data_IF_243340718291
#
_entry.id   IF_243340718291
#
_cell.length_a   1.000
_cell.length_b   1.000
_cell.length_c   1.000
_cell.angle_alpha   90.00
_cell.angle_beta   90.00
_cell.angle_gamma   90.00
#
_symmetry.space_group_name_H-M   'P 1'
#
loop_
_entity.id
_entity.type
_entity.pdbx_description
1 polymer ?
#
# COMPACT_ATOMS: atom_id res chain seq x y z
N UNK A 1 -3.51 2.97 -1.38
CA UNK A 1 -3.56 1.36 -2.16
C UNK A 1 -3.11 0.95 -1.59
N UNK A 2 -3.36 -0.70 -1.58
CA UNK A 2 -2.83 -1.86 -1.45
C UNK A 2 -2.64 -2.44 -2.41
N UNK A 3 -1.63 -3.53 -3.25
CA UNK A 3 -1.66 -4.31 -3.67
C UNK A 3 -1.35 -5.47 -2.99
N UNK A 4 -1.67 -6.54 -3.09
CA UNK A 4 -1.53 -8.22 -2.51
C UNK A 4 -0.34 -8.88 -3.24
N UNK A 5 -0.15 -8.70 -4.37
CA UNK A 5 0.35 -9.71 -5.33
C UNK A 5 0.04 -11.04 -4.47
N UNK A 6 -0.77 -11.68 -5.82
CA UNK A 6 -0.94 -13.31 -5.76
C UNK A 6 0.05 -14.39 -6.92
N UNK A 7 0.62 -14.57 -6.42
CA UNK A 7 1.82 -15.63 -6.60
C UNK A 7 1.16 -16.89 -6.28
N UNK A 8 0.32 -16.83 -5.20
CA UNK A 8 -0.70 -18.24 -5.13
C UNK A 8 -1.55 -18.39 -6.21
N UNK A 9 -1.36 -17.61 -6.96
CA UNK A 9 -2.45 -17.97 -8.20
C UNK A 9 -1.89 -19.13 -8.80
N UNK A 10 -0.86 -18.53 -9.41
CA UNK A 10 0.32 -19.51 -10.35
C UNK A 10 0.59 -20.74 -9.36
N UNK A 11 0.40 -21.25 -8.18
CA UNK A 11 0.75 -22.22 -7.58
C UNK A 11 -0.45 -23.15 -7.17
N UNK A 12 -1.68 -22.43 -7.10
CA UNK A 12 -3.05 -22.83 -6.30
C UNK A 12 -4.12 -23.26 -7.28
N UNK A 13 -4.15 -21.90 -8.17
CA UNK A 13 -5.23 -21.59 -9.19
C UNK A 13 -6.11 -20.13 -8.77
N UNK A 14 -7.04 -20.02 -9.91
CA UNK A 14 -7.31 -18.29 -9.39
C UNK A 14 -8.44 -18.69 -8.35
N UNK A 15 -9.74 -19.31 -7.94
CA UNK A 15 -10.31 -20.17 -7.21
C UNK A 15 -9.45 -19.74 -5.41
N UNK A 16 -8.08 -20.20 -5.25
CA UNK A 16 -7.42 -19.89 -4.39
C UNK A 16 -7.18 -18.93 -4.10
N UNK A 17 -6.94 -18.49 -4.82
CA UNK A 17 -6.24 -16.32 -5.43
C UNK A 17 -7.93 -15.89 -4.40
N UNK A 18 -9.04 -16.04 -4.95
CA UNK A 18 -10.21 -15.24 -4.36
C UNK A 18 -10.45 -15.63 -3.42
N UNK A 19 -10.65 -16.67 -3.18
CA UNK A 19 -10.55 -17.65 -1.49
C UNK A 19 -9.31 -16.57 -0.19
N UNK A 20 -8.14 -16.17 -1.01
CA UNK A 20 -7.14 -15.62 -0.11
C UNK A 20 -7.50 -13.73 -0.01
N UNK A 21 -7.89 -13.72 -1.35
CA UNK A 21 -8.87 -12.25 -1.11
C UNK A 21 -9.27 -11.89 -0.35
N UNK A 22 -10.74 -13.01 -0.01
CA UNK A 22 -11.73 -12.56 0.62
C UNK A 22 -11.23 -12.74 2.26
N UNK A 23 -10.64 -13.71 2.85
CA UNK A 23 -9.46 -13.35 4.00
C UNK A 23 -8.62 -12.22 4.06
N UNK A 24 -8.29 -11.79 3.42
CA UNK A 24 -7.72 -9.95 3.11
C UNK A 24 -8.44 -9.35 3.53
N UNK A 25 -9.83 -9.52 2.56
CA UNK A 25 -10.80 -8.49 3.11
C UNK A 25 -10.77 -8.28 4.63
N UNK A 26 -11.23 -9.48 5.20
CA UNK A 26 -11.10 -9.41 6.33
C UNK A 26 -10.39 -9.27 7.51
N UNK A 27 -8.68 -9.05 7.33
CA UNK A 27 -7.85 -8.81 7.19
C UNK A 27 -8.16 -7.02 7.51
N UNK A 28 -8.61 -6.52 6.56
CA UNK A 28 -8.21 -5.32 6.23
C UNK A 28 -9.54 -4.75 7.08
N UNK A 29 -10.55 -5.33 7.00
CA UNK A 29 -11.78 -4.63 8.02
C UNK A 29 -11.03 -4.83 9.55
N UNK A 30 -10.77 -5.46 9.90
CA UNK A 30 -10.57 -5.90 11.25
C UNK A 30 -9.51 -4.58 11.76
N UNK A 31 -8.22 -4.14 10.33
CA UNK A 31 -7.32 -3.36 10.76
C UNK A 31 -7.66 -1.75 10.85
N UNK A 32 -8.81 -1.64 10.00
CA UNK A 32 -9.72 -0.19 9.74
C UNK A 32 -10.51 0.20 10.94
N UNK A 33 -10.57 1.52 11.01
CA UNK A 33 -11.47 2.14 11.47
C UNK A 33 -13.07 2.05 11.36
N UNK A 34 -14.17 1.76 11.66
CA UNK A 34 -15.45 1.61 11.00
C UNK A 34 -16.03 3.22 10.04
N UNK A 35 -15.10 3.93 10.32
CA UNK A 35 -14.93 5.46 9.47
C UNK A 35 -14.34 4.99 8.42
N UNK A 36 -13.17 4.27 8.02
CA UNK A 36 -12.73 4.21 7.18
C UNK A 36 -13.26 3.16 5.88
N UNK A 37 -13.15 3.87 4.84
CA UNK A 37 -13.74 3.56 3.66
C UNK A 37 -13.14 2.11 2.91
N UNK A 38 -13.56 0.77 3.06
CA UNK A 38 -12.72 -0.18 2.30
C UNK A 38 -13.06 -0.15 0.72
N UNK A 39 -12.37 -0.38 -0.08
CA UNK A 39 -12.76 -0.71 -1.28
C UNK A 39 -11.76 -1.77 -2.36
N UNK A 40 -12.23 -2.19 -2.97
CA UNK A 40 -11.53 -3.50 -4.02
C UNK A 40 -11.45 -2.89 -5.08
N UNK A 41 -10.45 -2.41 -5.54
CA UNK A 41 -10.20 -1.58 -7.00
C UNK A 41 -10.03 -2.27 -8.48
N UNK A 42 -9.70 -3.33 -7.92
CA UNK A 42 -9.94 -4.19 -9.49
C UNK A 42 -8.50 -5.32 -9.25
N UNK A 43 -8.59 -6.38 -9.50
CA UNK A 43 -7.85 -7.62 -9.48
C UNK A 43 -7.60 -8.09 -8.03
N UNK A 44 -6.29 -7.85 -7.75
CA UNK A 44 -5.80 -7.89 -6.34
C UNK A 44 -5.64 -6.69 -5.41
N UNK A 45 -5.77 -5.62 -5.86
CA UNK A 45 -5.80 -4.46 -5.38
C UNK A 45 -7.00 -4.06 -4.43
N UNK A 46 -6.83 -3.28 -3.55
CA UNK A 46 -7.46 -2.45 -2.42
C UNK A 46 -7.31 -1.17 -2.37
N UNK A 47 -7.90 0.14 -2.20
CA UNK A 47 -7.93 1.14 -1.25
C UNK A 47 -8.60 1.08 -0.12
N UNK A 48 -8.10 1.75 0.82
CA UNK A 48 -8.57 2.50 2.38
C UNK A 48 -8.26 4.01 1.92
N UNK A 49 -9.78 4.49 2.33
CA UNK A 49 -9.68 5.73 2.86
C UNK A 49 -9.94 6.02 3.75
N UNK A 50 -9.22 6.91 4.32
CA UNK A 50 -8.87 7.17 6.01
C UNK A 50 -9.12 8.79 6.71
N UNK A 51 -10.09 9.08 7.02
CA UNK A 51 -10.38 10.18 7.69
C UNK A 51 -9.55 10.81 8.54
N UNK A 52 -9.24 12.00 8.85
CA UNK A 52 -8.43 12.75 9.96
C UNK A 52 -7.36 11.74 9.90
N UNK A 53 -6.51 11.46 9.19
CA UNK A 53 -5.13 11.10 8.92
C UNK A 53 -3.94 11.82 8.50
N UNK A 54 -3.14 11.93 9.11
CA UNK A 54 -1.71 12.61 8.55
C UNK A 54 -1.05 11.50 7.74
N UNK A 55 0.15 11.83 7.16
CA UNK A 55 1.59 11.23 7.07
C UNK A 55 1.54 9.86 7.49
N UNK A 56 1.54 10.29 8.93
CA UNK A 56 2.29 9.23 10.35
C UNK A 56 1.07 8.38 10.56
N UNK A 57 0.11 8.51 10.67
CA UNK A 57 -1.29 7.69 11.07
C UNK A 57 -1.39 6.95 10.02
N UNK A 58 -1.20 7.65 8.48
CA UNK A 58 -1.23 6.79 7.52
C UNK A 58 -0.15 5.27 7.45
N UNK A 59 1.19 6.07 7.71
CA UNK A 59 2.19 5.06 7.76
C UNK A 59 1.85 4.12 9.15
N UNK A 60 1.49 4.49 10.17
CA UNK A 60 1.07 3.40 11.29
C UNK A 60 0.16 2.26 10.52
N UNK A 61 -0.67 2.86 9.93
CA UNK A 61 -1.70 2.23 8.95
C UNK A 61 -1.22 0.69 8.29
N UNK A 62 -0.58 1.69 7.41
CA UNK A 62 -0.20 0.62 6.23
C UNK A 62 1.11 -0.38 6.78
N UNK A 63 1.94 -0.01 8.39
CA UNK A 63 2.67 -1.13 8.63
C UNK A 63 1.57 -1.79 9.39
N UNK A 64 0.24 -1.27 9.80
CA UNK A 64 -0.21 -2.66 10.50
C UNK A 64 -1.17 -3.58 9.62
N UNK A 65 -1.24 -3.33 8.76
CA UNK A 65 -1.85 -3.57 7.31
C UNK A 65 -0.97 -5.16 6.82
N UNK A 66 0.47 -4.64 6.36
CA UNK A 66 1.54 -5.26 6.04
C UNK A 66 1.90 -6.57 6.74
N UNK A 67 2.50 -6.14 8.36
CA UNK A 67 2.48 -7.18 9.42
C UNK A 67 1.30 -8.47 9.41
N UNK A 68 -0.09 -7.90 9.51
CA UNK A 68 -1.04 -8.92 9.47
C UNK A 68 -1.20 -9.59 8.34
N UNK A 69 -1.20 -9.09 6.86
CA UNK A 69 -1.62 -9.66 6.08
C UNK A 69 0.16 -11.18 5.81
N UNK A 70 1.02 -10.47 6.27
CA UNK A 70 2.91 -10.99 6.14
C UNK A 70 2.83 -12.48 7.17
N UNK A 71 2.09 -12.24 8.60
CA UNK A 71 1.95 -13.16 9.28
C UNK A 71 0.54 -13.95 9.44
N UNK A 72 -0.06 -13.67 8.07
CA UNK A 72 -1.33 -14.87 8.15
C UNK A 72 -1.22 -15.88 7.40
N UNK A 73 -1.41 -16.97 8.10
CA UNK A 73 -1.75 -18.51 6.81
C UNK A 73 -3.13 -18.22 6.42
N UNK A 74 -3.08 -18.26 4.95
CA UNK A 74 -3.93 -17.97 3.96
C UNK A 74 -4.79 -19.38 3.88
N UNK A 75 -5.96 -19.48 3.91
CA UNK A 75 -6.28 -21.41 3.88
C UNK A 75 -6.80 -21.27 1.87
N UNK A 76 -5.89 -21.84 1.25
CA UNK A 76 -5.86 -21.85 -0.37
C UNK A 76 -6.98 -23.21 -0.27
N UNK A 77 -7.19 -24.29 0.48
CA UNK A 77 -7.94 -25.32 -0.01
C UNK A 77 -8.80 -25.70 1.46
N UNK A 78 -9.10 -26.75 1.69
CA UNK A 78 -9.68 -27.62 2.69
C UNK A 78 -8.61 -28.13 3.82
N UNK A 79 -7.21 -28.68 3.09
CA UNK A 79 -6.37 -28.95 3.54
C UNK A 79 -4.91 -28.30 3.55
N UNK A 80 -5.23 -27.28 2.56
CA UNK A 80 -3.74 -26.35 2.06
C UNK A 80 -3.55 -25.23 2.69
N UNK A 81 -2.53 -24.07 3.64
CA UNK A 81 -2.35 -22.95 3.99
C UNK A 81 -1.18 -22.35 2.98
N UNK A 82 -1.28 -21.08 2.46
CA UNK A 82 -0.50 -20.48 1.74
C UNK A 82 0.06 -18.68 2.70
N UNK A 83 1.42 -18.31 2.45
CA UNK A 83 1.67 -16.85 2.52
C UNK A 83 1.59 -16.52 1.42
N UNK A 84 1.18 -14.57 1.95
CA UNK A 84 1.60 -13.83 0.95
C UNK A 84 2.04 -12.54 1.54
N UNK A 85 2.17 -11.39 0.72
CA UNK A 85 2.48 -10.24 1.39
C UNK A 85 1.34 -9.50 0.64
N UNK A 86 1.87 -8.06 0.93
CA UNK A 86 1.40 -6.92 0.04
C UNK A 86 2.22 -5.85 0.28
N UNK A 87 1.98 -4.48 -1.06
CA UNK A 87 2.82 -3.32 -1.35
C UNK A 87 1.41 -2.33 -0.71
N UNK A 88 2.19 -1.18 -0.08
CA UNK A 88 1.51 -0.01 -0.12
C UNK A 88 1.73 1.14 -0.22
N UNK A 89 1.01 1.87 -1.05
CA UNK A 89 1.18 3.12 -1.38
C UNK A 89 0.23 4.32 -0.89
N UNK A 90 0.67 5.07 -0.46
CA UNK A 90 -0.59 6.23 0.32
C UNK A 90 -0.33 7.94 0.28
N UNK A 91 -1.21 8.52 0.45
CA UNK A 91 -0.72 9.96 -0.43
C UNK A 91 -1.86 10.84 0.95
N UNK A 92 -2.18 11.65 1.25
CA UNK A 92 -2.52 12.69 1.82
C UNK A 92 -4.15 13.24 0.59
N UNK A 93 -5.26 13.58 1.24
CA UNK A 93 -5.99 14.15 0.35
C UNK A 93 -6.70 15.30 1.64
N UNK A 94 -6.48 16.98 1.05
CA UNK A 94 -5.82 17.51 -0.05
C UNK A 94 -3.70 17.14 -0.11
N UNK A 95 -3.21 16.65 -1.69
CA UNK A 95 -2.11 16.58 -1.47
C UNK A 95 -0.91 17.45 -0.91
N UNK A 96 -1.48 18.85 -1.20
CA UNK A 96 -0.79 19.69 -0.66
C UNK A 96 -1.33 20.76 0.22
N UNK A 97 -1.30 20.28 1.60
CA UNK A 97 -2.13 21.18 2.59
C UNK A 97 -2.74 22.91 2.49
N UNK A 98 -1.62 23.49 1.93
CA UNK A 98 -2.09 25.11 1.79
C UNK A 98 -2.68 24.88 0.28
N UNK A 99 -2.73 24.05 -0.30
CA UNK A 99 -4.28 24.39 -1.76
C UNK A 99 -5.16 22.91 -1.99
N UNK A 100 -6.03 23.16 -0.80
CA UNK A 100 -7.21 22.28 -0.10
C UNK A 100 -8.19 22.57 -1.66
N UNK A 101 -8.07 23.73 -2.21
CA UNK A 101 -9.12 24.44 -3.05
C UNK A 101 -8.87 23.56 -5.08
N UNK A 102 -7.51 23.50 -4.64
CA UNK A 102 -6.59 23.15 -6.22
C UNK A 102 -6.54 21.26 -6.48
N UNK A 103 -6.87 20.32 -5.77
CA UNK A 103 -6.43 19.23 -5.68
C UNK A 103 -8.00 18.50 -5.74
N UNK A 104 -7.98 17.77 -6.94
CA UNK A 104 -8.93 16.81 -6.97
C UNK A 104 -8.02 15.25 -6.22
N UNK A 105 -9.30 14.55 -5.61
CA UNK A 105 -8.92 13.22 -5.01
C UNK A 105 -8.61 12.28 -5.96
N UNK A 106 -8.42 12.59 -7.36
CA UNK A 106 -7.85 11.40 -8.46
C UNK A 106 -6.63 11.45 -8.13
N UNK A 107 -6.07 13.19 -8.04
CA UNK A 107 -4.94 13.22 -8.01
C UNK A 107 -4.00 12.67 -6.70
N UNK A 108 -4.69 12.35 -5.48
CA UNK A 108 -4.32 12.15 -4.23
C UNK A 108 -3.99 10.29 -4.37
N UNK A 109 -5.12 9.95 -5.12
CA UNK A 109 -5.11 8.27 -5.73
C UNK A 109 -4.25 8.08 -6.76
N UNK A 110 -3.61 9.18 -7.54
CA UNK A 110 -2.30 9.00 -8.52
C UNK A 110 -0.90 8.59 -7.41
N UNK A 111 -0.95 10.02 -6.82
CA UNK A 111 0.28 9.42 -5.97
C UNK A 111 0.42 8.80 -4.63
N UNK A 112 -0.97 8.22 -4.61
CA UNK A 112 -0.87 6.92 -3.96
C UNK A 112 -0.49 5.80 -4.33
N UNK A 113 -0.64 5.41 -6.16
CA UNK A 113 -0.15 4.71 -6.87
C UNK A 113 1.04 5.03 -7.13
N UNK A 114 1.32 6.07 -7.66
CA UNK A 114 3.05 6.38 -7.99
C UNK A 114 3.99 5.91 -6.57
N UNK A 115 3.09 5.94 -5.63
CA UNK A 115 3.97 5.30 -4.40
C UNK A 115 3.83 3.90 -4.07
N UNK A 116 3.42 3.44 -4.38
CA UNK A 116 2.47 1.76 -4.41
C UNK A 116 3.46 1.30 -5.49
N UNK A 117 3.76 1.92 -6.95
CA UNK A 117 5.02 1.79 -7.78
C UNK A 117 5.78 1.22 -7.17
N UNK A 118 6.93 2.73 -6.40
CA UNK A 118 8.28 2.18 -5.71
C UNK A 118 7.70 0.73 -4.54
N UNK A 119 6.76 1.22 -4.02
CA UNK A 119 7.06 -0.14 -3.07
C UNK A 119 6.85 -1.79 -3.39
N UNK A 120 6.54 -1.01 -4.52
CA UNK A 120 6.29 -3.27 -5.59
C UNK A 120 7.60 -3.64 -6.19
N UNK A 121 8.25 -2.65 -5.95
CA UNK A 121 9.59 -2.97 -6.69
C UNK A 121 10.88 -3.80 -5.19
N UNK A 122 10.37 -3.40 -3.79
CA UNK A 122 10.87 -3.69 -3.00
C UNK A 122 9.68 -4.81 -2.21
N UNK A 123 8.71 -5.14 -2.33
CA UNK A 123 7.59 -6.13 -2.07
C UNK A 123 7.92 -5.96 -0.78
N UNK A 124 6.66 -6.16 -0.27
CA UNK A 124 6.12 -6.36 1.34
C UNK A 124 6.59 -4.88 2.02
N UNK A 125 6.13 -3.90 0.88
CA UNK A 125 6.70 -2.65 1.77
C UNK A 125 5.98 -1.73 1.82
N UNK A 126 5.97 -0.58 1.86
CA UNK A 126 5.33 0.83 2.57
C UNK A 126 6.00 2.02 1.87
N UNK A 127 5.20 3.02 1.26
CA UNK A 127 5.65 4.28 0.77
C UNK A 127 4.73 5.04 1.06
N UNK A 128 4.76 6.39 1.47
CA UNK A 128 4.07 7.36 1.49
C UNK A 128 4.42 8.79 1.24
N UNK A 129 3.90 9.86 0.35
CA UNK A 129 3.96 10.67 0.18
C UNK A 129 3.23 11.91 0.30
N UNK A 130 3.86 13.29 0.50
CA UNK A 130 2.86 14.51 0.43
C UNK A 130 3.54 15.72 -0.06
N UNK A 131 3.02 16.48 -0.87
CA UNK A 131 3.79 17.51 -1.33
C UNK A 131 3.33 19.00 -0.09
N UNK A 132 4.67 19.36 -0.39
CA UNK A 132 4.97 20.29 0.46
C UNK A 132 4.56 21.81 -0.55
N UNK A 133 4.39 22.79 -0.12
CA UNK A 133 4.21 24.61 -0.31
C UNK A 133 5.26 24.21 -1.97
N UNK A 134 6.13 23.85 -2.05
CA UNK A 134 7.15 24.17 -3.09
C UNK A 134 6.40 23.16 -4.55
N UNK A 135 5.89 21.92 -4.37
CA UNK A 135 4.99 21.31 -5.23
C UNK A 135 4.02 22.36 -5.54
N UNK A 136 3.75 23.66 -5.04
CA UNK A 136 2.31 24.01 -5.72
C UNK A 136 2.79 24.91 -7.10
N UNK A 137 4.20 25.03 -6.93
CA UNK A 137 4.56 25.51 -8.33
C UNK A 137 5.06 24.52 -9.64
N UNK A 138 4.76 23.14 -9.25
CA UNK A 138 4.98 22.58 -10.50
C UNK A 138 4.27 22.01 -11.06
N UNK A 139 4.24 22.58 -12.55
CA UNK A 139 2.88 22.14 -13.44
C UNK A 139 3.41 20.67 -13.56
N UNK A 140 2.38 19.72 -13.64
CA UNK A 140 2.13 17.92 -13.61
C UNK A 140 2.52 17.51 -13.00
N UNK A 141 2.47 18.27 -11.46
CA UNK A 141 3.28 16.94 -10.05
C UNK A 141 3.36 16.03 -10.52
N UNK A 142 1.92 15.29 -10.59
CA UNK A 142 1.89 13.74 -10.68
C UNK A 142 3.03 13.20 -11.63
N UNK A 143 2.89 13.87 -13.13
CA UNK A 143 3.69 12.99 -13.59
C UNK A 143 5.75 13.31 -13.16
N UNK A 144 5.71 14.20 -12.59
CA UNK A 144 6.82 14.81 -12.18
C UNK A 144 7.19 13.64 -10.96
N UNK A 145 6.29 13.64 -9.88
CA UNK A 145 6.25 12.40 -9.10
C UNK A 145 6.63 11.03 -9.43
N UNK A 146 6.23 10.45 -10.43
CA UNK A 146 6.41 9.39 -11.63
C UNK A 146 7.38 9.11 -12.39
N UNK A 147 7.92 10.67 -12.48
CA UNK A 147 9.55 10.54 -13.04
C UNK A 147 10.75 10.38 -12.36
N UNK A 148 10.72 11.14 -11.83
CA UNK A 148 11.62 11.32 -10.24
C UNK A 148 11.16 12.04 -9.24
N UNK A 149 10.47 11.10 -7.86
CA UNK A 149 10.38 11.65 -7.14
C UNK A 149 11.34 11.61 -6.06
N UNK A 150 12.82 11.13 -5.97
CA UNK A 150 13.61 11.29 -5.58
C UNK A 150 14.28 12.65 -5.36
N UNK A 151 14.44 13.48 -6.81
CA UNK A 151 14.68 14.63 -6.49
C UNK A 151 13.75 15.75 -6.24
N UNK A 152 12.61 15.55 -6.18
CA UNK A 152 11.48 16.40 -5.68
C UNK A 152 11.82 16.54 -4.34
N UNK A 153 11.90 14.74 -3.65
CA UNK A 153 12.08 14.91 -2.00
C UNK A 153 13.76 15.78 -1.82
N UNK A 154 14.23 15.49 -2.70
CA UNK A 154 15.60 16.24 -2.08
C UNK A 154 15.79 17.92 -2.12
N UNK A 155 15.09 18.55 -2.73
CA UNK A 155 14.73 19.91 -3.47
C UNK A 155 13.66 20.29 -2.20
N UNK A 156 13.01 19.54 -1.54
CA UNK A 156 11.95 20.05 0.09
C UNK A 156 10.55 19.66 -0.81
N UNK A 157 10.63 19.40 -1.94
CA UNK A 157 9.26 19.77 -2.80
C UNK A 157 8.11 18.23 -2.63
N UNK A 158 8.66 17.30 -2.03
CA UNK A 158 8.02 16.04 -1.21
C UNK A 158 8.94 15.65 0.43
N UNK A 159 7.43 15.41 0.63
CA UNK A 159 7.76 14.46 2.10
C UNK A 159 7.49 12.99 2.06
N UNK A 160 8.84 12.15 2.21
CA UNK A 160 8.60 11.00 2.51
C UNK A 160 8.38 10.20 3.51
N UNK A 161 7.52 9.19 3.83
CA UNK A 161 7.35 8.12 4.61
C UNK A 161 7.39 6.59 3.78
N UNK A 162 8.92 6.22 4.53
CA UNK A 162 9.27 4.84 3.79
C UNK A 162 9.70 3.93 5.55
N UNK A 163 9.23 2.98 4.54
CA UNK A 163 9.47 1.85 6.44
C UNK A 163 10.74 1.26 5.67
N UNK A 164 11.75 0.93 6.61
CA UNK A 164 13.15 0.84 6.61
C UNK A 164 13.04 -0.90 6.49
N UNK A 165 13.36 -1.59 5.41
CA UNK A 165 13.71 -2.66 5.01
C UNK A 165 15.04 -3.46 6.16
N UNK A 166 14.27 -4.55 6.83
CA UNK A 166 15.14 -5.45 7.15
C UNK A 166 15.28 -6.80 6.59
N UNK A 167 16.57 -7.07 6.69
CA UNK A 167 17.27 -8.37 5.72
C UNK A 167 16.51 -9.46 6.18
N UNK A 168 15.52 -9.70 7.32
CA UNK A 168 14.87 -10.99 7.70
C UNK A 168 13.57 -11.09 6.59
N UNK A 169 12.97 -9.87 6.32
CA UNK A 169 11.41 -9.32 6.38
C UNK A 169 11.27 -9.58 4.38
N UNK A 170 12.37 -10.66 3.89
CA UNK A 170 12.12 -10.51 2.42
C UNK A 170 10.54 -11.57 2.36
N UNK A 171 9.98 -11.25 1.02
CA UNK A 171 8.92 -12.34 0.35
C UNK A 171 8.85 -13.56 0.83
N UNK A 172 10.12 -14.08 -0.26
CA UNK A 172 10.73 -15.50 -0.51
C UNK A 172 10.99 -15.75 0.89
N UNK A 173 11.23 -15.26 2.31
CA UNK A 173 11.18 -15.76 3.69
C UNK A 173 9.65 -16.00 3.99
N UNK A 174 8.92 -14.90 3.87
CA UNK A 174 7.31 -15.05 4.12
C UNK A 174 6.36 -16.28 3.01
N UNK A 175 7.08 -16.39 2.08
CA UNK A 175 6.36 -17.64 0.86
C UNK A 175 7.23 -19.23 1.95
N UNK A 176 8.52 -18.96 1.71
CA UNK A 176 8.89 -20.65 2.58
C UNK A 176 8.74 -20.64 3.86
N UNK A 177 7.87 -20.09 4.32
CA UNK A 177 7.45 -20.41 6.07
C UNK A 177 6.34 -21.42 5.56
N UNK A 178 6.31 -22.23 5.44
CA UNK A 178 5.15 -23.17 4.87
C UNK A 178 4.81 -24.17 5.95
N UNK A 179 5.29 -24.21 6.72
CA UNK A 179 5.33 -24.94 8.22
C UNK A 179 6.00 -24.73 9.78
N UNK A 180 5.42 -23.51 10.06
CA UNK A 180 5.92 -23.25 11.59
C UNK A 180 4.32 -23.88 12.30
N UNK A 181 5.26 -24.95 12.94
CA UNK A 181 4.51 -25.96 13.87
C UNK A 181 2.86 -25.29 14.19
#
# INVERSE_FOLDING_TARGET
>A
MIWIGLPINDQYGHEAGDRVLEQIAEILRRVSRASDLLIRWGGDEFVIVCRDADLSIAASLAERIRESIAKQLFRVSISSVARTSCSIGFAPYPFIAAKSEAGSWEQSLAFADAALYQAKRERNNWIGWAGTERAAQISQLVQAVEQDAETLISEGCLEVRRRELATDDTVDRILALRHAE
#
